data_IF_510107959513
#
_entry.id   IF_510107959513
#
_cell.length_a   1.000
_cell.length_b   1.000
_cell.length_c   1.000
_cell.angle_alpha   90.00
_cell.angle_beta   90.00
_cell.angle_gamma   90.00
#
_symmetry.space_group_name_H-M   'P 1'
#
loop_
_entity.id
_entity.type
_entity.pdbx_description
1 polymer ?
#
# COMPACT_ATOMS: atom_id res chain seq x y z
N UNK A 1 -30.72 41.22 -43.15
CA UNK A 1 -30.61 40.29 -44.32
C UNK A 1 -29.20 39.30 -44.80
N UNK A 2 -29.34 38.71 -44.98
CA UNK A 2 -27.95 37.76 -45.95
C UNK A 2 -27.41 38.57 -46.62
N UNK A 3 -26.05 38.58 -46.83
CA UNK A 3 -25.40 39.54 -47.85
C UNK A 3 -25.89 38.88 -49.53
N UNK A 4 -26.58 37.84 -49.35
CA UNK A 4 -26.84 36.96 -50.43
C UNK A 4 -28.04 38.11 -51.01
N UNK A 5 -29.05 38.57 -49.96
CA UNK A 5 -29.64 39.16 -50.45
C UNK A 5 -29.73 40.40 -50.88
N UNK A 6 -28.39 41.09 -50.82
CA UNK A 6 -28.12 42.25 -50.99
C UNK A 6 -27.63 42.18 -52.68
N UNK A 7 -26.72 41.14 -52.68
CA UNK A 7 -26.35 40.64 -54.12
C UNK A 7 -27.54 40.54 -55.28
N UNK A 8 -28.66 40.06 -54.74
CA UNK A 8 -30.02 39.57 -55.42
C UNK A 8 -30.36 41.12 -55.77
N UNK A 9 -29.91 41.54 -54.79
CA UNK A 9 -31.08 42.90 -55.68
C UNK A 9 -29.98 44.44 -56.32
N UNK A 10 -29.02 43.85 -56.00
CA UNK A 10 -27.87 44.82 -56.96
C UNK A 10 -27.80 44.14 -58.31
N UNK A 11 -27.94 42.76 -58.52
CA UNK A 11 -28.13 42.03 -59.95
C UNK A 11 -29.26 42.74 -60.53
N UNK A 12 -30.67 42.52 -59.38
CA UNK A 12 -31.82 42.78 -60.20
C UNK A 12 -32.35 44.67 -60.87
N UNK A 13 -30.88 45.37 -59.78
CA UNK A 13 -31.10 46.60 -60.08
C UNK A 13 -30.19 46.73 -61.40
N UNK A 14 -29.05 46.03 -61.55
CA UNK A 14 -28.17 46.42 -62.58
C UNK A 14 -29.12 45.38 -64.03
N UNK A 15 -30.21 44.77 -63.88
CA UNK A 15 -31.00 43.72 -65.04
C UNK A 15 -32.24 45.01 -65.56
N UNK A 16 -32.24 46.00 -64.10
CA UNK A 16 -33.36 46.81 -64.39
C UNK A 16 -32.98 47.97 -64.92
N UNK A 17 -31.53 48.75 -64.89
CA UNK A 17 -30.82 49.54 -65.40
C UNK A 17 -30.62 49.02 -66.61
N UNK A 18 -30.58 47.86 -66.83
CA UNK A 18 -30.39 47.06 -68.39
C UNK A 18 -31.48 47.03 -69.32
N UNK A 19 -32.89 46.46 -69.11
CA UNK A 19 -33.46 47.03 -69.15
C UNK A 19 -34.59 48.42 -69.61
N UNK A 20 -33.85 48.81 -68.77
CA UNK A 20 -34.14 50.75 -68.90
C UNK A 20 -33.34 50.83 -70.05
N UNK A 21 -31.78 50.49 -70.35
CA UNK A 21 -31.06 50.93 -71.82
C UNK A 21 -31.63 50.16 -73.05
N UNK A 22 -31.90 49.85 -72.99
CA UNK A 22 -32.68 48.59 -73.96
C UNK A 22 -33.68 49.47 -74.45
N UNK A 23 -34.53 49.79 -73.49
CA UNK A 23 -35.81 50.63 -74.09
C UNK A 23 -36.02 52.06 -74.71
N UNK A 24 -34.77 52.25 -74.01
CA UNK A 24 -34.28 53.63 -74.37
C UNK A 24 -33.95 53.58 -75.94
N UNK A 25 -33.31 53.04 -76.71
CA UNK A 25 -32.52 52.42 -77.72
C UNK A 25 -33.02 52.86 -78.94
N UNK A 26 -34.22 52.83 -78.99
CA UNK A 26 -35.48 53.78 -80.13
C UNK A 26 -34.42 54.85 -81.10
N UNK A 27 -33.98 55.40 -81.01
CA UNK A 27 -33.06 56.10 -80.80
C UNK A 27 -31.75 56.55 -81.02
N UNK A 28 -30.78 55.23 -81.21
CA UNK A 28 -29.38 55.59 -80.99
C UNK A 28 -29.01 54.33 -82.30
N UNK A 29 -27.74 54.36 -82.98
CA UNK A 29 -26.91 53.90 -83.85
C UNK A 29 -27.09 52.44 -82.94
N UNK A 30 -26.75 51.18 -83.93
CA UNK A 30 -27.28 49.75 -84.08
C UNK A 30 -26.12 49.37 -83.27
N UNK A 31 -24.55 50.15 -83.46
CA UNK A 31 -23.26 49.71 -82.80
C UNK A 31 -23.21 50.20 -81.53
N UNK A 32 -24.10 51.37 -80.74
CA UNK A 32 -24.34 51.19 -79.60
C UNK A 32 -25.00 50.28 -78.79
N UNK A 33 -25.75 49.70 -79.39
CA UNK A 33 -26.44 48.98 -78.86
C UNK A 33 -25.96 47.50 -78.20
N UNK A 34 -24.93 46.93 -79.52
CA UNK A 34 -23.87 45.99 -79.10
C UNK A 34 -23.20 46.04 -78.36
N UNK A 35 -22.47 47.35 -77.96
CA UNK A 35 -21.72 47.48 -77.20
C UNK A 35 -22.31 47.66 -75.85
N UNK A 36 -23.68 48.27 -75.13
CA UNK A 36 -24.45 48.30 -74.31
C UNK A 36 -24.29 46.54 -73.87
N UNK A 37 -24.68 45.76 -74.63
CA UNK A 37 -24.67 44.07 -74.35
C UNK A 37 -23.56 43.74 -74.03
N UNK A 38 -22.23 43.60 -74.50
CA UNK A 38 -21.12 43.38 -74.03
C UNK A 38 -20.88 43.64 -72.68
N UNK A 39 -21.26 45.13 -72.47
CA UNK A 39 -20.73 45.67 -71.21
C UNK A 39 -21.81 45.45 -69.94
N UNK A 40 -22.96 44.77 -70.13
CA UNK A 40 -23.77 44.08 -68.73
C UNK A 40 -23.19 42.81 -68.72
N UNK A 41 -23.31 42.18 -69.92
CA UNK A 41 -22.19 40.47 -69.69
C UNK A 41 -21.11 40.82 -68.92
N UNK A 42 -20.44 41.37 -69.07
CA UNK A 42 -19.21 41.87 -68.49
C UNK A 42 -19.01 41.86 -67.27
N UNK A 43 -20.37 43.20 -67.11
CA UNK A 43 -20.48 43.39 -65.37
C UNK A 43 -21.32 42.50 -64.84
N UNK A 44 -22.04 41.24 -65.06
CA UNK A 44 -22.78 40.25 -64.50
C UNK A 44 -21.53 39.29 -64.32
N UNK A 45 -21.08 38.88 -65.60
CA UNK A 45 -19.87 37.79 -65.41
C UNK A 45 -18.68 38.48 -64.12
N UNK A 46 -18.30 39.84 -64.05
CA UNK A 46 -17.78 40.35 -63.08
C UNK A 46 -17.99 39.91 -61.11
N UNK A 47 -19.75 40.39 -61.83
CA UNK A 47 -20.27 40.22 -60.29
C UNK A 47 -20.20 38.69 -60.02
N UNK A 48 -20.61 37.60 -60.71
CA UNK A 48 -20.26 36.41 -60.38
C UNK A 48 -18.74 36.21 -59.71
N UNK A 49 -18.24 36.68 -60.47
CA UNK A 49 -16.57 36.64 -59.78
C UNK A 49 -16.35 37.12 -59.04
N UNK A 50 -16.61 37.86 -58.52
CA UNK A 50 -16.58 38.85 -57.45
C UNK A 50 -17.20 38.29 -56.09
N UNK A 51 -18.65 38.02 -56.15
CA UNK A 51 -19.31 37.11 -55.51
C UNK A 51 -18.74 35.76 -54.69
N UNK A 52 -18.39 34.78 -55.93
CA UNK A 52 -17.18 33.95 -55.38
C UNK A 52 -16.18 34.07 -54.90
N UNK A 53 -15.36 35.51 -55.45
CA UNK A 53 -14.27 35.79 -54.29
C UNK A 53 -14.72 36.73 -52.55
N UNK A 54 -15.83 37.17 -52.92
CA UNK A 54 -15.91 37.38 -51.53
C UNK A 54 -16.86 36.86 -50.19
N UNK A 55 -17.84 36.22 -50.73
CA UNK A 55 -18.84 35.27 -50.18
C UNK A 55 -18.56 34.20 -49.49
N UNK A 56 -17.57 33.22 -50.10
CA UNK A 56 -17.43 32.09 -50.14
C UNK A 56 -16.64 32.04 -48.80
N UNK A 57 -15.49 32.98 -48.86
CA UNK A 57 -14.64 32.86 -47.62
C UNK A 57 -15.02 33.37 -46.45
N UNK A 58 -16.30 34.65 -45.97
CA UNK A 58 -16.67 35.01 -45.36
C UNK A 58 -17.49 34.00 -44.79
N UNK A 59 -17.98 32.46 -45.57
CA UNK A 59 -18.88 31.57 -45.05
C UNK A 59 -17.88 30.37 -44.38
N UNK A 60 -16.46 30.49 -44.71
CA UNK A 60 -15.88 29.35 -44.27
C UNK A 60 -15.14 29.92 -42.70
N UNK A 61 -15.19 31.50 -42.74
CA UNK A 61 -14.76 31.99 -41.29
C UNK A 61 -16.03 31.79 -40.08
N UNK A 62 -16.69 31.97 -40.73
CA UNK A 62 -18.09 31.62 -39.60
C UNK A 62 -18.46 29.98 -39.59
N UNK A 63 -18.38 29.21 -40.11
CA UNK A 63 -18.25 28.34 -39.59
C UNK A 63 -16.87 27.41 -38.85
N UNK A 64 -15.83 28.43 -38.68
CA UNK A 64 -14.87 28.44 -37.74
C UNK A 64 -15.20 28.86 -36.48
N UNK A 65 -16.22 30.01 -36.57
CA UNK A 65 -16.66 30.82 -34.97
C UNK A 65 -17.63 29.71 -34.40
N UNK A 66 -18.58 29.00 -35.54
CA UNK A 66 -19.64 28.20 -34.73
C UNK A 66 -18.55 27.02 -34.05
N UNK A 67 -17.58 26.03 -34.78
CA UNK A 67 -16.54 25.34 -34.23
C UNK A 67 -16.32 25.67 -32.66
N UNK A 68 -15.42 26.67 -32.51
CA UNK A 68 -15.58 27.47 -31.54
C UNK A 68 -16.52 27.44 -30.51
N UNK A 69 -17.61 28.20 -31.06
CA UNK A 69 -18.46 28.22 -30.10
C UNK A 69 -19.17 26.47 -29.90
N UNK A 70 -18.74 25.50 -29.88
CA UNK A 70 -19.33 24.37 -30.39
C UNK A 70 -18.10 23.26 -29.14
N UNK A 71 -16.86 24.33 -29.24
CA UNK A 71 -15.57 24.10 -28.54
C UNK A 71 -15.03 22.50 -29.10
N UNK A 72 -15.29 22.30 -30.49
CA UNK A 72 -14.67 21.79 -31.31
C UNK A 72 -13.12 21.93 -31.94
N UNK A 73 -11.98 21.55 -31.16
CA UNK A 73 -11.00 22.20 -31.53
C UNK A 73 -10.15 20.69 -32.60
N UNK A 74 -10.98 20.03 -32.55
CA UNK A 74 -9.83 18.60 -33.25
C UNK A 74 -10.37 18.93 -35.03
N UNK A 75 -11.77 19.82 -35.50
CA UNK A 75 -11.72 20.14 -36.55
C UNK A 75 -10.97 21.31 -37.31
N UNK A 76 -10.82 21.39 -38.37
CA UNK A 76 -10.00 22.74 -39.09
C UNK A 76 -10.86 22.67 -40.23
N UNK A 77 -10.74 23.88 -40.42
CA UNK A 77 -11.09 24.75 -41.67
C UNK A 77 -10.15 24.33 -43.04
N UNK A 78 -10.69 24.19 -44.14
CA UNK A 78 -10.15 23.67 -45.55
C UNK A 78 -9.90 25.24 -46.07
N UNK A 79 -8.76 25.00 -46.80
CA UNK A 79 -8.84 26.42 -47.53
C UNK A 79 -9.66 26.79 -48.71
N UNK A 80 -9.75 27.85 -48.90
CA UNK A 80 -10.97 28.64 -50.31
C UNK A 80 -10.18 29.17 -51.22
N UNK A 81 -9.15 29.18 -51.28
CA UNK A 81 -7.88 29.18 -52.81
C UNK A 81 -7.84 30.31 -53.30
N UNK A 82 -8.24 31.88 -51.99
CA UNK A 82 -7.47 32.73 -52.20
C UNK A 82 -6.40 33.10 -51.17
N UNK A 83 -5.21 34.26 -50.88
CA UNK A 83 -4.34 34.41 -50.44
C UNK A 83 -4.15 34.95 -49.40
N UNK A 84 -5.71 35.98 -49.35
CA UNK A 84 -5.99 36.76 -48.25
C UNK A 84 -6.51 35.66 -46.88
N UNK A 85 -7.83 35.27 -47.71
CA UNK A 85 -8.87 34.10 -47.19
C UNK A 85 -7.78 33.10 -46.29
N UNK A 86 -7.17 32.54 -47.08
CA UNK A 86 -6.21 31.28 -46.42
C UNK A 86 -5.42 31.53 -45.17
N UNK A 87 -4.68 32.56 -45.71
CA UNK A 87 -4.08 33.57 -44.81
C UNK A 87 -4.73 33.46 -42.75
N UNK A 88 -5.94 33.69 -43.52
CA UNK A 88 -7.10 33.78 -42.04
C UNK A 88 -7.44 32.56 -41.48
N UNK A 89 -7.29 31.23 -42.92
CA UNK A 89 -7.34 30.04 -41.98
C UNK A 89 -6.26 29.01 -41.78
N UNK A 90 -5.66 29.65 -42.19
CA UNK A 90 -3.94 29.20 -41.30
C UNK A 90 -3.80 29.43 -39.86
N UNK A 91 -4.14 31.01 -39.75
CA UNK A 91 -3.94 31.64 -38.21
C UNK A 91 -4.96 30.96 -37.40
N UNK A 92 -6.23 30.45 -38.44
CA UNK A 92 -7.51 29.82 -37.42
C UNK A 92 -7.01 28.61 -36.93
N UNK A 93 -6.34 28.11 -37.78
CA UNK A 93 -6.34 26.32 -37.67
C UNK A 93 -5.14 26.20 -36.46
N UNK A 94 -4.18 27.44 -36.85
CA UNK A 94 -2.97 27.56 -35.63
C UNK A 94 -3.67 27.66 -34.29
N UNK A 95 -4.39 28.77 -34.55
CA UNK A 95 -5.28 28.69 -33.11
C UNK A 95 -5.86 27.48 -32.45
N UNK A 96 -6.57 27.09 -33.31
CA UNK A 96 -7.53 26.00 -32.60
C UNK A 96 -6.83 24.60 -32.34
N UNK A 97 -5.18 24.85 -33.12
CA UNK A 97 -4.16 23.39 -32.76
C UNK A 97 -3.99 23.86 -31.17
N UNK A 98 -3.24 25.13 -30.99
CA UNK A 98 -2.65 25.84 -29.47
C UNK A 98 -3.93 25.52 -28.76
N UNK A 99 -4.89 25.76 -28.49
CA UNK A 99 -6.03 25.98 -27.78
C UNK A 99 -6.30 24.11 -27.41
N UNK A 100 -6.15 23.18 -28.40
CA UNK A 100 -6.38 21.94 -28.68
C UNK A 100 -5.34 21.66 -27.44
N UNK A 101 -4.19 21.96 -27.80
CA UNK A 101 -2.60 21.51 -27.04
C UNK A 101 -2.78 22.17 -25.29
N UNK A 102 -3.08 22.86 -25.20
CA UNK A 102 -3.68 23.32 -23.71
C UNK A 102 -4.54 22.89 -23.02
N UNK A 103 -5.42 22.15 -23.66
CA UNK A 103 -6.26 21.97 -23.09
C UNK A 103 -6.28 20.31 -22.99
N UNK A 104 -5.42 19.87 -23.80
CA UNK A 104 -4.88 18.34 -23.59
C UNK A 104 -3.97 18.73 -21.98
N UNK A 105 -3.35 19.47 -22.29
CA UNK A 105 -1.82 19.69 -21.52
C UNK A 105 -2.89 19.64 -20.05
N UNK A 106 -4.00 20.81 -19.84
CA UNK A 106 -4.58 21.06 -18.56
C UNK A 106 -5.19 19.91 -18.13
N UNK A 107 -5.56 19.04 -18.88
CA UNK A 107 -6.24 17.84 -18.59
C UNK A 107 -5.43 16.98 -18.08
N UNK A 108 -4.29 16.55 -18.73
CA UNK A 108 -3.26 15.87 -18.40
C UNK A 108 -2.49 15.76 -16.68
N UNK A 109 -2.56 17.51 -16.30
CA UNK A 109 -1.72 17.85 -15.55
C UNK A 109 -3.00 17.71 -14.19
N UNK A 110 -4.19 17.60 -14.48
CA UNK A 110 -5.43 17.56 -13.22
C UNK A 110 -5.14 16.31 -12.94
N UNK A 111 -5.44 14.98 -14.06
CA UNK A 111 -5.43 14.05 -14.29
C UNK A 111 -4.39 13.44 -13.66
N UNK A 112 -2.69 13.87 -13.35
CA UNK A 112 -1.87 13.59 -12.78
C UNK A 112 -2.11 14.63 -11.57
N UNK A 113 -2.38 15.16 -11.26
CA UNK A 113 -2.47 15.62 -9.80
C UNK A 113 -3.69 14.81 -8.87
N UNK A 114 -5.03 13.99 -9.58
CA UNK A 114 -5.59 13.27 -9.32
C UNK A 114 -4.50 11.54 -9.26
N UNK A 115 -3.90 11.42 -9.68
CA UNK A 115 -3.17 10.15 -9.22
C UNK A 115 -2.26 9.97 -8.39
N UNK A 116 -1.41 11.33 -8.27
CA UNK A 116 -0.60 12.07 -6.88
C UNK A 116 -1.50 11.56 -5.88
N UNK A 117 -2.87 12.21 -5.63
CA UNK A 117 -3.91 12.34 -4.45
C UNK A 117 -4.20 10.74 -4.18
N UNK A 118 -4.73 10.14 -5.48
CA UNK A 118 -4.43 8.61 -4.97
C UNK A 118 -4.03 7.45 -4.48
N UNK A 119 -2.57 7.64 -5.31
CA UNK A 119 -0.83 7.23 -4.61
C UNK A 119 -0.59 7.35 -3.39
N UNK A 120 -0.93 8.35 -2.98
CA UNK A 120 -0.71 8.99 -2.13
C UNK A 120 -0.75 7.73 -0.75
N UNK A 121 0.74 7.66 0.15
CA UNK A 121 0.15 6.42 1.57
C UNK A 121 -0.51 7.29 2.64
N UNK A 122 -0.65 8.60 2.85
CA UNK A 122 -1.31 9.26 3.32
C UNK A 122 -3.13 9.54 3.29
N UNK A 123 -4.06 9.72 4.12
CA UNK A 123 -5.38 9.76 4.10
C UNK A 123 -5.34 10.97 3.49
N UNK A 124 -6.21 11.68 2.80
CA UNK A 124 -6.80 13.24 2.86
C UNK A 124 -8.23 13.32 2.63
N UNK A 125 -8.69 14.01 3.81
CA UNK A 125 -9.84 14.54 3.96
C UNK A 125 -10.22 15.91 3.61
N UNK A 126 -10.93 16.09 2.94
CA UNK A 126 -11.13 17.38 1.96
C UNK A 126 -12.64 17.86 2.60
N UNK A 127 -12.70 18.62 3.46
CA UNK A 127 -14.09 19.46 3.79
C UNK A 127 -14.55 20.47 3.32
N UNK A 128 -15.97 21.09 3.17
CA UNK A 128 -16.88 21.82 3.20
C UNK A 128 -16.30 22.42 4.69
N UNK A 129 -16.71 24.10 4.58
CA UNK A 129 -16.98 24.91 5.50
C UNK A 129 -17.56 24.70 6.52
N UNK A 130 -18.52 23.93 6.92
CA UNK A 130 -19.55 23.57 7.48
C UNK A 130 -18.98 22.32 7.96
N UNK A 131 -17.85 22.12 7.88
CA UNK A 131 -17.27 20.42 8.25
C UNK A 131 -17.71 19.47 7.62
N UNK A 132 -18.80 19.27 6.43
CA UNK A 132 -18.92 18.03 6.00
C UNK A 132 -17.83 17.55 4.80
N UNK A 133 -17.60 16.41 4.65
CA UNK A 133 -16.96 15.81 3.68
C UNK A 133 -16.87 15.98 2.48
N UNK A 134 -16.42 16.64 1.60
CA UNK A 134 -16.11 16.79 0.19
C UNK A 134 -15.14 15.88 -0.77
N UNK A 135 -14.25 15.41 0.01
CA UNK A 135 -13.62 14.20 -0.65
C UNK A 135 -12.79 13.83 0.14
N UNK A 136 -12.25 12.07 -0.33
CA UNK A 136 -11.67 11.50 0.05
C UNK A 136 -10.67 10.45 -0.55
N UNK A 137 -9.37 10.75 -0.41
CA UNK A 137 -9.12 9.95 -1.09
C UNK A 137 -8.91 8.63 -1.03
N UNK A 138 -8.26 7.34 -2.00
CA UNK A 138 -8.39 5.76 -1.43
C UNK A 138 -8.11 5.59 -0.17
N UNK A 139 -7.05 6.10 0.36
CA UNK A 139 -6.56 5.73 1.33
C UNK A 139 -6.96 6.27 2.84
N UNK A 140 -7.82 7.62 3.13
CA UNK A 140 -8.34 7.47 3.92
C UNK A 140 -9.67 7.00 3.99
N UNK A 141 -10.30 6.36 2.99
CA UNK A 141 -11.53 5.64 3.05
C UNK A 141 -10.98 4.40 3.60
N UNK A 142 -9.44 3.86 3.11
CA UNK A 142 -9.07 2.38 3.88
C UNK A 142 -9.11 2.67 5.61
N UNK A 143 -8.00 4.27 5.70
CA UNK A 143 -7.88 3.86 7.46
C UNK A 143 -9.12 4.37 7.91
N UNK A 144 -10.13 5.06 7.48
CA UNK A 144 -11.55 5.51 8.02
C UNK A 144 -12.40 4.12 8.20
N UNK A 145 -12.11 2.94 7.30
CA UNK A 145 -12.77 1.57 7.04
C UNK A 145 -14.11 2.07 6.82
N UNK A 146 -14.40 2.67 6.22
CA UNK A 146 -16.08 3.34 5.36
C UNK A 146 -15.62 3.54 4.03
N UNK A 147 -17.56 3.39 3.12
CA UNK A 147 -17.25 3.53 1.46
C UNK A 147 -17.43 4.81 1.04
N UNK A 148 -17.00 5.23 0.24
CA UNK A 148 -17.03 6.64 -0.20
C UNK A 148 -18.56 7.23 -0.10
N UNK A 149 -19.49 6.74 -0.56
CA UNK A 149 -20.86 6.77 -0.37
C UNK A 149 -21.78 7.21 1.11
N UNK A 150 -21.31 6.39 1.54
CA UNK A 150 -21.44 6.66 3.00
C UNK A 150 -20.80 8.39 3.83
N UNK A 151 -19.62 8.47 3.42
CA UNK A 151 -19.20 9.71 3.97
C UNK A 151 -19.25 10.97 3.00
N UNK A 152 -19.67 11.02 1.81
CA UNK A 152 -19.82 11.92 0.96
C UNK A 152 -21.07 12.90 1.73
N UNK A 153 -20.68 14.43 1.97
CA UNK A 153 -21.86 14.96 2.43
C UNK A 153 -22.32 14.99 3.73
N UNK A 154 -21.72 13.98 4.67
CA UNK A 154 -21.49 13.78 6.23
C UNK A 154 -20.35 14.45 6.89
N UNK A 155 -20.74 15.22 8.27
CA UNK A 155 -19.78 15.62 8.79
C UNK A 155 -18.86 14.48 9.93
N UNK A 156 -17.79 14.57 9.80
CA UNK A 156 -17.10 13.55 10.64
C UNK A 156 -17.28 12.65 11.27
N UNK A 157 -17.98 13.32 12.66
CA UNK A 157 -19.06 12.57 13.61
C UNK A 157 -20.11 11.94 13.81
N UNK A 158 -20.57 11.86 12.10
CA UNK A 158 -22.07 11.35 11.78
C UNK A 158 -21.12 10.28 11.18
N UNK A 159 -20.26 10.12 11.05
CA UNK A 159 -19.09 8.92 10.21
C UNK A 159 -19.22 7.88 11.30
N UNK A 160 -19.58 6.10 11.16
CA UNK A 160 -19.38 5.19 11.75
C UNK A 160 -18.30 4.99 12.04
N UNK A 161 -16.89 5.74 12.52
CA UNK A 161 -15.33 4.98 12.60
C UNK A 161 -14.97 6.08 13.94
N UNK A 162 -13.96 5.30 14.37
CA UNK A 162 -13.46 6.19 16.05
C UNK A 162 -12.37 6.50 15.54
N UNK A 163 -12.20 7.23 14.59
CA UNK A 163 -10.59 7.74 14.02
C UNK A 163 -11.80 9.22 13.60
N UNK A 164 -12.71 9.03 12.42
CA UNK A 164 -13.83 10.36 12.20
C UNK A 164 -14.04 11.33 13.33
N UNK A 165 -14.54 10.08 14.31
CA UNK A 165 -14.96 11.00 15.80
C UNK A 165 -13.78 11.82 16.33
N UNK A 166 -12.31 11.17 16.04
CA UNK A 166 -11.21 11.58 16.92
C UNK A 166 -10.81 13.13 15.47
N UNK A 167 -10.94 12.98 14.63
CA UNK A 167 -10.62 13.85 13.76
C UNK A 167 -11.53 15.38 13.59
N UNK A 168 -12.79 15.05 14.01
CA UNK A 168 -13.81 15.92 13.82
C UNK A 168 -13.19 17.02 15.33
N UNK A 169 -12.68 16.29 16.37
CA UNK A 169 -12.21 17.10 18.02
C UNK A 169 -10.77 17.89 17.97
N UNK A 170 -10.06 17.15 16.22
CA UNK A 170 -9.18 18.37 16.22
C UNK A 170 -9.22 19.65 15.71
N UNK A 171 -8.12 20.18 16.37
CA UNK A 171 -8.39 21.85 16.31
C UNK A 171 -7.80 22.28 15.21
N UNK A 172 -8.04 23.13 14.08
CA UNK A 172 -7.22 23.54 12.83
C UNK A 172 -6.04 24.20 13.13
N UNK A 173 -5.06 23.61 12.51
CA UNK A 173 -3.38 24.11 12.69
C UNK A 173 -2.47 23.58 13.29
N UNK A 174 -3.48 22.51 14.40
CA UNK A 174 -2.79 21.29 15.13
C UNK A 174 -2.36 19.83 14.39
N UNK A 175 -1.58 19.31 15.13
CA UNK A 175 -1.23 17.86 14.82
C UNK A 175 -0.87 17.10 16.15
N UNK A 176 -1.86 15.96 15.88
CA UNK A 176 -1.89 14.97 16.82
C UNK A 176 -1.65 13.47 16.75
N UNK A 177 -1.03 12.82 17.51
CA UNK A 177 -1.33 11.04 17.16
C UNK A 177 -2.32 10.79 17.73
N UNK A 178 -3.44 10.18 17.20
CA UNK A 178 -4.51 9.20 18.08
C UNK A 178 -4.14 7.56 17.86
N UNK A 179 -4.42 7.20 18.82
CA UNK A 179 -4.47 5.39 19.43
C UNK A 179 -5.50 5.41 19.42
N UNK A 180 -6.31 4.76 17.98
CA UNK A 180 -7.65 4.05 18.53
C UNK A 180 -7.68 2.78 19.14
N UNK A 181 -6.53 1.92 18.95
CA UNK A 181 -6.59 0.51 19.47
C UNK A 181 -5.13 0.47 19.82
N UNK A 182 -5.05 -0.96 21.19
CA UNK A 182 -3.18 -1.01 21.02
C UNK A 182 -1.96 -1.37 19.72
N UNK A 183 -3.11 -1.31 18.81
CA UNK A 183 -2.29 -1.67 17.73
C UNK A 183 -2.38 -0.56 16.11
N UNK A 184 -3.15 0.44 16.44
CA UNK A 184 -3.08 1.52 15.44
C UNK A 184 -3.03 2.20 15.64
N UNK A 185 -1.84 3.18 15.18
CA UNK A 185 -1.37 4.79 15.46
C UNK A 185 -1.43 5.69 14.55
N UNK A 186 -1.88 6.71 14.34
CA UNK A 186 -2.19 7.81 13.00
C UNK A 186 -1.51 9.16 13.81
N UNK A 187 -0.94 9.88 12.67
CA UNK A 187 -1.11 11.30 13.28
C UNK A 187 -1.64 11.93 12.10
N UNK A 188 -2.78 12.34 13.20
CA UNK A 188 -3.50 13.15 11.92
C UNK A 188 -3.03 15.03 12.28
N UNK A 189 -3.35 15.73 11.23
CA UNK A 189 -2.90 17.21 11.09
C UNK A 189 -4.66 17.97 10.21
N UNK A 190 -4.90 18.83 10.89
CA UNK A 190 -6.30 19.62 10.57
C UNK A 190 -5.39 20.73 9.79
N UNK A 191 -5.57 21.22 8.96
CA UNK A 191 -5.13 22.22 8.05
C UNK A 191 -6.18 22.89 6.98
N UNK A 192 -6.21 24.13 6.38
CA UNK A 192 -6.62 24.78 5.29
C UNK A 192 -5.69 25.43 4.39
N UNK A 193 -6.35 25.38 3.00
CA UNK A 193 -5.29 26.26 1.68
C UNK A 193 -6.48 27.13 1.72
N UNK A 194 -6.37 28.35 0.93
CA UNK A 194 -7.06 29.46 0.34
C UNK A 194 -6.82 29.47 -1.20
N UNK A 195 -8.14 29.04 -1.70
CA UNK A 195 -8.36 28.93 -3.11
C UNK A 195 -9.18 29.79 -3.31
N UNK A 196 -9.22 31.04 -4.50
CA UNK A 196 -9.86 32.12 -5.10
C UNK A 196 -10.56 32.83 -3.48
N UNK A 197 -10.09 32.83 -2.52
CA UNK A 197 -10.35 33.90 -1.33
C UNK A 197 -11.34 33.08 -0.28
N UNK A 198 -11.79 31.53 -0.65
CA UNK A 198 -12.45 30.58 0.07
C UNK A 198 -11.31 29.64 0.81
N UNK A 199 -11.58 29.32 2.30
CA UNK A 199 -10.80 28.30 3.11
C UNK A 199 -11.46 27.03 2.48
N UNK A 200 -10.14 25.79 2.52
CA UNK A 200 -11.07 24.48 2.33
C UNK A 200 -10.15 23.82 3.31
N UNK A 201 -10.39 23.53 4.44
CA UNK A 201 -10.14 22.89 5.49
C UNK A 201 -9.81 21.51 4.93
N UNK A 202 -8.84 20.75 5.32
CA UNK A 202 -8.56 19.06 5.15
C UNK A 202 -8.04 18.53 6.22
N UNK A 203 -7.92 17.28 6.85
CA UNK A 203 -7.10 16.77 7.16
C UNK A 203 -6.24 15.70 6.51
N UNK A 204 -4.78 15.78 7.49
CA UNK A 204 -4.20 14.71 6.61
C UNK A 204 -4.42 13.49 7.57
N UNK A 205 -3.99 12.41 7.39
CA UNK A 205 -4.05 11.23 8.33
C UNK A 205 -2.59 10.19 7.87
N UNK A 206 -1.45 10.09 8.92
CA UNK A 206 -0.50 9.28 8.74
C UNK A 206 -0.46 8.26 9.52
N UNK A 207 -0.49 7.15 9.03
CA UNK A 207 0.08 5.87 9.56
C UNK A 207 1.72 5.73 10.39
N UNK A 208 1.38 5.59 11.75
CA UNK A 208 2.87 5.45 12.31
C UNK A 208 3.09 4.23 12.89
N UNK A 209 2.31 3.56 12.74
CA UNK A 209 2.19 2.02 13.61
C UNK A 209 3.12 1.15 13.11
N UNK A 210 3.67 1.19 12.16
CA UNK A 210 4.74 0.05 12.06
C UNK A 210 6.11 1.03 12.31
N UNK A 211 6.28 2.16 12.52
CA UNK A 211 7.47 2.94 12.96
C UNK A 211 7.14 2.91 14.11
N UNK A 212 6.95 3.13 14.61
CA UNK A 212 6.17 3.14 16.24
C UNK A 212 6.71 1.67 16.92
N UNK A 213 6.01 0.61 16.46
CA UNK A 213 6.03 -0.82 16.56
C UNK A 213 7.52 -1.15 16.71
N UNK A 214 8.19 -0.39 15.23
CA UNK A 214 9.68 -0.99 15.53
C UNK A 214 10.20 -0.27 16.29
N UNK A 215 10.21 0.86 16.63
CA UNK A 215 10.32 2.01 17.67
C UNK A 215 10.72 0.99 19.03
N UNK A 216 9.28 0.64 19.10
CA UNK A 216 8.90 0.19 20.87
C UNK A 216 9.76 -1.35 20.61
N UNK A 217 9.97 -1.90 20.14
CA UNK A 217 10.55 -3.37 20.04
C UNK A 217 12.06 -2.99 19.85
N UNK A 218 12.74 -2.11 19.69
CA UNK A 218 13.88 -1.69 19.56
C UNK A 218 14.59 -1.01 21.34
N UNK A 219 13.71 -0.51 21.54
CA UNK A 219 13.78 0.08 23.12
C UNK A 219 13.88 -0.73 23.98
N UNK A 220 12.66 -1.76 23.84
CA UNK A 220 12.01 -2.83 25.02
C UNK A 220 13.45 -3.94 24.58
N UNK A 221 13.85 -4.24 23.26
CA UNK A 221 15.07 -5.07 23.28
C UNK A 221 16.56 -4.38 24.05
N UNK A 222 16.59 -2.95 24.34
CA UNK A 222 17.86 -2.55 24.75
C UNK A 222 17.75 -2.30 26.23
N UNK A 223 16.36 -2.37 26.90
CA UNK A 223 15.80 -2.76 28.30
C UNK A 223 16.27 -4.11 28.58
N UNK A 224 15.71 -4.93 27.93
CA UNK A 224 15.91 -6.44 28.27
C UNK A 224 17.72 -7.03 28.27
N UNK A 225 18.24 -6.12 26.97
CA UNK A 225 19.83 -6.72 27.67
C UNK A 225 20.27 -5.75 28.45
N UNK A 226 20.06 -4.57 28.80
CA UNK A 226 20.80 -4.21 30.21
C UNK A 226 20.22 -4.82 31.65
N UNK A 227 18.96 -5.28 31.41
CA UNK A 227 18.51 -6.34 32.71
C UNK A 227 19.43 -7.39 32.66
N UNK A 228 19.43 -8.43 31.72
CA UNK A 228 19.82 -9.62 31.17
C UNK A 228 21.25 -9.35 31.67
N UNK A 229 22.16 -8.26 31.30
CA UNK A 229 23.49 -8.11 32.16
C UNK A 229 23.56 -7.93 33.62
N UNK A 230 22.52 -7.15 33.48
CA UNK A 230 22.60 -7.15 35.39
C UNK A 230 22.34 -8.13 36.20
N UNK A 231 21.45 -8.70 35.70
CA UNK A 231 20.71 -10.00 36.15
C UNK A 231 22.48 -11.23 36.37
N UNK A 232 22.82 -11.36 35.06
CA UNK A 232 23.49 -12.36 34.95
C UNK A 232 24.58 -11.85 35.75
N UNK A 233 25.36 -10.60 35.82
CA UNK A 233 26.33 -9.80 37.00
C UNK A 233 25.67 -9.93 38.40
N UNK A 234 24.96 -9.75 39.16
CA UNK A 234 24.45 -10.02 40.12
C UNK A 234 24.54 -11.68 40.34
N UNK A 235 23.76 -12.20 40.07
CA UNK A 235 23.70 -13.71 39.93
C UNK A 235 24.89 -14.22 40.09
N UNK A 236 26.00 -13.95 39.41
CA UNK A 236 27.23 -14.87 39.38
C UNK A 236 28.10 -14.36 40.78
N UNK A 237 27.88 -13.06 41.21
CA UNK A 237 27.83 -13.24 42.60
C UNK A 237 27.81 -12.98 43.56
N UNK A 238 26.46 -13.46 43.83
CA UNK A 238 25.66 -14.23 44.62
C UNK A 238 26.04 -16.02 44.50
N UNK A 239 26.41 -16.70 43.19
CA UNK A 239 27.17 -17.60 42.88
C UNK A 239 28.48 -18.09 43.82
N UNK A 240 29.30 -17.10 43.02
CA UNK A 240 30.69 -17.03 43.97
C UNK A 240 30.18 -17.53 45.32
N UNK A 241 29.82 -16.00 46.23
CA UNK A 241 29.75 -16.32 47.26
C UNK A 241 29.06 -17.44 47.90
N UNK A 242 28.15 -17.81 47.02
CA UNK A 242 27.68 -19.27 48.50
C UNK A 242 28.42 -20.36 47.46
N UNK A 243 29.54 -20.70 46.52
CA UNK A 243 30.22 -21.30 46.02
C UNK A 243 31.41 -21.50 47.19
N UNK A 244 32.21 -20.31 47.60
CA UNK A 244 32.93 -19.58 48.73
C UNK A 244 32.53 -20.30 50.27
N UNK A 245 31.30 -20.39 50.52
CA UNK A 245 30.83 -20.32 51.92
C UNK A 245 31.12 -21.76 52.00
N UNK A 246 30.31 -22.65 50.67
CA UNK A 246 29.87 -24.11 50.11
C UNK A 246 31.67 -24.87 50.75
N UNK A 247 32.19 -24.32 49.92
CA UNK A 247 33.58 -25.01 49.81
C UNK A 247 33.72 -24.60 51.30
N UNK A 248 33.94 -23.78 52.13
CA UNK A 248 34.70 -24.06 53.91
C UNK A 248 33.64 -24.37 54.74
N UNK A 249 32.12 -24.25 54.17
CA UNK A 249 31.34 -25.38 55.43
C UNK A 249 31.40 -26.64 55.13
N UNK A 250 32.05 -27.50 53.94
CA UNK A 250 32.06 -28.76 53.13
C UNK A 250 33.15 -29.52 54.13
N UNK A 251 34.19 -28.90 54.98
CA UNK A 251 34.70 -29.56 55.39
C UNK A 251 34.71 -29.25 57.36
N UNK A 252 33.06 -28.88 57.74
CA UNK A 252 32.77 -28.97 58.83
C UNK A 252 32.04 -29.93 59.21
N UNK A 253 31.88 -31.32 60.80
CA UNK A 253 31.24 -31.75 60.69
C UNK A 253 29.64 -31.15 61.21
N UNK A 254 28.66 -32.03 61.05
CA UNK A 254 27.27 -31.25 61.19
C UNK A 254 26.51 -29.67 60.30
N UNK A 255 26.96 -29.62 59.22
CA UNK A 255 27.05 -28.42 57.88
C UNK A 255 26.03 -29.07 56.60
N UNK A 256 26.21 -30.05 56.61
CA UNK A 256 25.70 -31.13 55.70
C UNK A 256 24.23 -30.52 54.99
N UNK A 257 23.12 -29.88 56.00
CA UNK A 257 22.48 -29.64 55.92
C UNK A 257 22.12 -27.95 54.96
N UNK A 258 23.33 -27.16 55.29
CA UNK A 258 23.45 -25.56 55.33
C UNK A 258 23.86 -25.81 53.31
N UNK A 259 25.01 -26.93 53.35
CA UNK A 259 25.45 -27.18 51.99
C UNK A 259 24.41 -27.52 50.83
N UNK A 260 23.39 -28.27 51.51
CA UNK A 260 22.47 -28.82 50.65
C UNK A 260 21.56 -27.71 50.59
N UNK A 261 21.10 -26.67 50.99
CA UNK A 261 20.57 -25.63 51.11
C UNK A 261 21.42 -24.60 50.23
N UNK A 262 22.89 -24.54 50.21
CA UNK A 262 23.65 -23.66 49.40
C UNK A 262 23.13 -23.76 47.80
N UNK A 263 23.20 -25.56 47.66
CA UNK A 263 23.36 -25.81 46.44
C UNK A 263 21.92 -25.92 46.14
N UNK A 264 20.84 -25.79 46.81
CA UNK A 264 19.72 -25.47 46.10
C UNK A 264 19.65 -24.16 45.56
N UNK A 265 20.17 -22.91 46.33
CA UNK A 265 20.30 -21.77 46.26
C UNK A 265 21.19 -21.55 45.07
N UNK A 266 22.51 -21.98 44.62
CA UNK A 266 23.45 -21.81 43.80
C UNK A 266 22.30 -22.45 42.36
N UNK A 267 21.66 -24.05 42.04
CA UNK A 267 20.81 -24.34 41.50
C UNK A 267 19.59 -23.15 40.62
N UNK A 268 18.91 -21.97 41.70
CA UNK A 268 18.25 -21.32 41.18
C UNK A 268 18.85 -20.09 40.74
N UNK A 269 19.76 -19.56 41.18
CA UNK A 269 20.63 -18.68 40.81
C UNK A 269 21.12 -18.59 39.32
N UNK A 270 21.48 -20.08 38.60
CA UNK A 270 22.11 -20.61 37.38
C UNK A 270 20.22 -20.24 36.65
N UNK A 271 19.69 -21.08 37.36
CA UNK A 271 18.43 -21.18 36.53
C UNK A 271 17.70 -19.83 36.24
N UNK A 272 17.62 -18.70 36.91
CA UNK A 272 17.12 -17.60 36.70
C UNK A 272 18.18 -17.31 35.50
N UNK A 273 19.79 -16.86 35.83
CA UNK A 273 20.84 -16.68 34.58
C UNK A 273 20.33 -17.56 33.42
N UNK A 274 20.44 -18.55 33.28
CA UNK A 274 19.88 -19.03 32.21
C UNK A 274 18.46 -19.14 31.73
N UNK A 275 17.46 -18.50 32.52
CA UNK A 275 16.35 -17.67 32.13
C UNK A 275 16.35 -16.29 31.27
N UNK A 276 16.72 -15.42 31.85
CA UNK A 276 17.15 -14.27 31.64
C UNK A 276 17.87 -14.38 30.58
N UNK A 277 18.59 -14.92 30.15
CA UNK A 277 20.04 -15.27 28.68
C UNK A 277 19.26 -15.61 27.81
N UNK A 278 18.15 -16.72 27.66
CA UNK A 278 16.60 -17.49 26.59
C UNK A 278 16.37 -16.50 26.53
N UNK A 279 15.55 -15.12 27.19
CA UNK A 279 14.82 -14.16 27.16
C UNK A 279 15.45 -13.11 26.27
N UNK A 280 16.51 -12.62 26.54
CA UNK A 280 16.94 -11.67 25.78
C UNK A 280 18.03 -12.08 24.96
N UNK A 281 17.76 -13.51 24.47
CA UNK A 281 18.43 -14.11 22.76
C UNK A 281 17.15 -14.10 21.86
N UNK A 282 15.92 -14.54 22.43
CA UNK A 282 14.66 -13.85 21.98
C UNK A 282 14.86 -12.35 21.26
N UNK A 283 15.48 -11.72 21.95
CA UNK A 283 15.03 -10.12 21.31
C UNK A 283 16.72 -9.77 20.49
N UNK A 284 17.65 -10.54 20.69
CA UNK A 284 18.83 -10.89 20.11
C UNK A 284 18.97 -11.15 18.48
N UNK A 285 17.85 -11.60 18.13
CA UNK A 285 17.57 -12.67 17.11
C UNK A 285 18.07 -12.20 15.54
N UNK A 286 19.13 -12.05 14.80
CA UNK A 286 19.91 -11.16 13.93
C UNK A 286 19.22 -10.72 12.84
N UNK A 287 19.47 -10.61 12.08
CA UNK A 287 18.83 -10.31 10.64
C UNK A 287 19.22 -11.89 9.72
N UNK A 288 18.46 -11.84 9.43
CA UNK A 288 18.78 -13.87 8.80
C UNK A 288 19.81 -13.54 7.59
N UNK A 289 20.61 -14.16 7.56
CA UNK A 289 21.52 -14.60 6.35
C UNK A 289 20.99 -15.98 5.91
N UNK A 290 20.45 -15.49 4.61
CA UNK A 290 19.38 -15.96 3.96
C UNK A 290 20.58 -16.70 2.40
N UNK A 291 20.48 -17.67 2.51
CA UNK A 291 21.03 -18.54 1.50
C UNK A 291 19.91 -19.99 1.20
N UNK A 292 20.38 -20.07 -0.26
CA UNK A 292 19.17 -21.31 -1.27
C UNK A 292 19.94 -22.83 -0.23
N UNK A 293 18.41 -23.18 0.36
CA UNK A 293 18.40 -24.80 1.27
C UNK A 293 17.45 -25.45 1.07
N UNK A 294 17.83 -26.97 0.98
CA UNK A 294 17.19 -27.98 0.56
C UNK A 294 16.61 -28.72 2.53
N UNK A 295 15.34 -27.97 2.18
CA UNK A 295 14.83 -28.54 3.60
C UNK A 295 14.60 -29.72 3.90
N UNK A 296 14.99 -30.71 3.21
CA UNK A 296 14.79 -32.01 3.14
C UNK A 296 16.22 -32.71 3.94
N UNK A 297 17.37 -31.80 3.68
CA UNK A 297 19.34 -32.14 4.61
C UNK A 297 18.96 -31.35 6.04
N UNK A 298 18.22 -30.14 5.94
CA UNK A 298 17.67 -29.34 7.06
C UNK A 298 17.22 -30.18 8.28
N UNK A 299 16.07 -31.15 7.28
CA UNK A 299 15.34 -31.98 8.30
C UNK A 299 15.90 -33.01 8.63
N UNK A 300 16.83 -33.82 8.01
CA UNK A 300 17.70 -34.81 8.00
C UNK A 300 18.76 -34.67 9.25
N UNK A 301 19.04 -33.21 9.11
CA UNK A 301 20.29 -32.88 10.26
C UNK A 301 19.42 -32.65 11.82
N UNK A 302 18.48 -32.30 11.85
CA UNK A 302 17.55 -32.34 12.63
C UNK A 302 17.37 -33.46 13.80
N UNK A 303 16.67 -34.38 12.83
CA UNK A 303 16.24 -36.12 13.11
C UNK A 303 17.63 -36.24 13.83
N UNK A 304 19.13 -36.67 13.11
CA UNK A 304 20.19 -37.12 13.36
C UNK A 304 20.46 -36.41 15.12
N UNK A 305 20.21 -35.21 14.98
CA UNK A 305 20.79 -34.37 16.69
C UNK A 305 20.35 -35.26 17.56
N UNK A 306 18.52 -34.84 17.23
CA UNK A 306 17.68 -35.09 18.14
C UNK A 306 17.33 -36.22 18.42
N UNK A 307 18.26 -37.27 17.91
CA UNK A 307 17.84 -38.64 17.78
C UNK A 307 18.18 -39.88 19.27
N UNK A 308 19.42 -39.14 19.70
CA UNK A 308 19.63 -39.70 21.16
C UNK A 308 18.85 -38.74 22.13
N UNK A 309 18.13 -37.39 22.05
CA UNK A 309 17.32 -37.39 23.52
C UNK A 309 16.39 -38.20 23.39
N UNK A 310 15.77 -38.19 22.45
CA UNK A 310 14.40 -39.01 22.10
C UNK A 310 14.61 -40.37 22.22
N UNK A 311 15.50 -41.29 21.90
CA UNK A 311 15.80 -42.28 22.10
C UNK A 311 15.85 -43.10 24.04
N UNK A 312 16.36 -41.95 24.67
CA UNK A 312 16.29 -42.00 25.89
C UNK A 312 14.92 -41.76 26.57
N UNK A 313 14.10 -41.63 26.07
CA UNK A 313 12.24 -41.26 26.19
C UNK A 313 11.36 -42.79 25.69
N UNK A 314 12.35 -43.33 25.03
CA UNK A 314 11.64 -44.37 23.69
C UNK A 314 10.83 -43.81 23.04
N UNK A 315 11.18 -42.46 22.44
CA UNK A 315 10.33 -42.14 21.13
C UNK A 315 11.16 -41.78 20.27
N UNK A 316 10.08 -42.39 18.39
CA UNK A 316 10.62 -42.94 17.37
C UNK A 316 10.23 -41.60 16.93
N UNK A 317 12.07 -41.32 16.17
CA UNK A 317 11.87 -39.65 14.83
C UNK A 317 11.54 -40.29 13.57
N UNK A 318 10.74 -40.16 13.02
CA UNK A 318 10.92 -40.54 11.39
C UNK A 318 10.76 -39.92 10.54
N UNK A 319 11.71 -39.72 9.47
CA UNK A 319 11.30 -38.66 8.30
C UNK A 319 10.62 -39.35 7.09
N UNK A 320 9.53 -38.53 6.53
CA UNK A 320 8.53 -39.00 5.34
C UNK A 320 8.77 -37.78 4.47
N UNK A 321 10.01 -37.54 3.40
CA UNK A 321 10.33 -36.66 2.75
C UNK A 321 10.20 -36.31 1.33
N UNK A 322 9.75 -35.26 1.23
CA UNK A 322 8.93 -34.84 -0.40
C UNK A 322 10.53 -34.57 -1.39
N UNK A 323 10.62 -35.76 -2.30
CA UNK A 323 11.61 -35.18 -3.50
C UNK A 323 11.32 -33.77 -3.87
N UNK A 324 9.96 -33.79 -4.90
CA UNK A 324 9.82 -32.52 -5.23
C UNK A 324 9.55 -31.25 -4.23
N UNK A 325 10.26 -31.12 -3.18
CA UNK A 325 10.19 -30.25 -2.57
C UNK A 325 11.43 -29.40 -2.87
N UNK A 326 11.13 -27.64 -3.46
CA UNK A 326 11.63 -26.94 -3.82
C UNK A 326 13.17 -26.45 -3.12
N UNK A 327 14.13 -25.53 -3.25
CA UNK A 327 15.09 -25.12 -2.30
C UNK A 327 14.73 -23.45 -2.37
N UNK A 328 14.79 -23.52 -0.49
CA UNK A 328 13.93 -22.17 -0.21
C UNK A 328 15.26 -20.97 0.28
N UNK A 329 15.04 -20.09 0.21
CA UNK A 329 15.78 -19.21 0.80
C UNK A 329 15.88 -18.87 2.63
N UNK A 330 16.93 -19.43 3.45
CA UNK A 330 16.62 -19.48 4.59
C UNK A 330 18.01 -19.26 5.17
N UNK A 331 17.94 -18.90 6.84
CA UNK A 331 19.21 -19.04 7.10
C UNK A 331 18.93 -20.42 8.28
N UNK A 332 19.82 -21.28 7.34
CA UNK A 332 19.78 -22.76 8.06
C UNK A 332 20.06 -22.82 9.67
N UNK A 333 21.56 -21.83 10.22
CA UNK A 333 21.38 -21.85 12.15
C UNK A 333 20.24 -21.83 12.46
N UNK A 334 19.73 -20.46 12.38
CA UNK A 334 18.50 -20.13 12.68
C UNK A 334 17.24 -20.85 12.18
N UNK A 335 17.32 -21.53 11.49
CA UNK A 335 15.77 -22.75 11.16
C UNK A 335 16.23 -24.26 12.07
N UNK A 336 17.72 -24.91 11.79
CA UNK A 336 17.92 -25.58 12.66
C UNK A 336 17.59 -25.80 14.47
N UNK A 337 17.81 -24.14 14.55
CA UNK A 337 17.29 -23.96 15.74
C UNK A 337 15.48 -23.79 16.28
N UNK A 338 14.76 -23.47 15.22
CA UNK A 338 13.47 -23.89 15.00
C UNK A 338 13.05 -25.05 15.15
N UNK A 339 13.54 -25.92 14.45
CA UNK A 339 13.08 -27.39 14.46
C UNK A 339 13.52 -27.78 15.15
N UNK A 340 14.88 -27.97 16.29
CA UNK A 340 15.31 -27.96 17.28
C UNK A 340 14.59 -28.08 18.58
N UNK A 341 13.79 -26.51 18.41
CA UNK A 341 13.06 -26.30 20.01
C UNK A 341 11.61 -27.22 19.34
N UNK A 342 10.75 -27.32 17.96
CA UNK A 342 9.61 -27.83 17.98
C UNK A 342 10.09 -29.04 18.42
N UNK A 343 10.86 -30.02 17.64
CA UNK A 343 11.05 -31.26 17.96
C UNK A 343 10.70 -31.65 19.70
N UNK A 344 11.84 -30.57 20.08
CA UNK A 344 12.04 -30.75 21.68
C UNK A 344 10.40 -30.86 22.73
N UNK A 345 9.89 -29.80 21.76
CA UNK A 345 8.08 -29.36 22.59
C UNK A 345 7.26 -30.88 21.97
N UNK A 346 8.01 -31.09 20.80
CA UNK A 346 7.39 -32.34 20.65
C UNK A 346 7.17 -33.24 21.95
N UNK A 347 8.28 -33.87 21.76
CA UNK A 347 9.11 -34.97 22.61
C UNK A 347 8.64 -34.75 24.03
N UNK A 348 8.03 -33.75 24.66
CA UNK A 348 7.83 -33.24 25.91
C UNK A 348 6.74 -33.38 26.07
N UNK A 349 5.73 -33.15 24.92
CA UNK A 349 4.63 -33.04 24.84
C UNK A 349 3.65 -34.81 25.03
N UNK A 350 4.57 -35.81 24.74
CA UNK A 350 4.61 -37.02 24.14
C UNK A 350 4.53 -37.68 25.71
N UNK A 351 5.80 -36.89 26.14
CA UNK A 351 6.55 -37.73 27.47
C UNK A 351 7.33 -38.80 27.24
N UNK A 352 6.75 -39.75 27.28
CA UNK A 352 8.09 -41.53 26.91
C UNK A 352 7.11 -42.39 26.34
N UNK A 353 7.62 -43.07 25.20
CA UNK A 353 6.83 -43.94 24.58
C UNK A 353 5.86 -43.42 23.01
N UNK A 354 6.22 -42.99 22.32
CA UNK A 354 5.15 -41.97 21.16
C UNK A 354 6.58 -42.24 19.83
N UNK A 355 5.84 -41.19 18.96
CA UNK A 355 6.27 -41.08 17.94
C UNK A 355 6.42 -39.46 17.26
N UNK A 356 7.18 -39.24 16.68
CA UNK A 356 7.19 -37.52 16.01
C UNK A 356 7.92 -38.07 14.47
N UNK A 357 6.72 -37.09 13.38
CA UNK A 357 7.20 -37.65 12.11
C UNK A 357 7.80 -36.19 11.47
N UNK A 358 9.02 -35.82 10.64
CA UNK A 358 9.65 -34.62 10.32
C UNK A 358 9.18 -35.06 9.11
N UNK A 359 8.31 -34.15 8.10
CA UNK A 359 7.51 -34.22 6.70
C UNK A 359 8.04 -33.33 6.05
N UNK A 360 8.71 -32.90 5.41
CA UNK A 360 8.44 -32.34 4.08
C UNK A 360 7.84 -32.58 2.88
N UNK A 361 6.84 -31.20 2.56
CA UNK A 361 6.07 -31.08 1.38
C UNK A 361 6.26 -30.30 0.19
N UNK A 362 5.89 -30.50 -1.04
CA UNK A 362 5.67 -29.66 -2.21
C UNK A 362 4.83 -28.37 -1.91
N UNK A 363 5.54 -27.28 -2.50
CA UNK A 363 6.24 -26.28 -3.18
C UNK A 363 7.67 -26.82 -1.96
N UNK A 364 6.94 -26.12 -0.79
CA UNK A 364 7.94 -25.41 0.59
C UNK A 364 7.19 -25.60 1.32
N UNK A 365 7.39 -26.34 2.36
CA UNK A 365 6.44 -26.94 3.57
C UNK A 365 7.64 -27.80 3.99
N UNK A 366 7.66 -27.36 5.80
CA UNK A 366 8.17 -28.53 6.52
C UNK A 366 6.69 -28.68 7.28
N UNK A 367 6.77 -29.69 7.99
CA UNK A 367 5.72 -30.24 8.79
C UNK A 367 6.58 -31.02 10.19
N UNK A 368 6.37 -30.65 11.50
CA UNK A 368 6.74 -31.76 11.83
C UNK A 368 5.04 -32.48 12.97
N UNK A 369 4.96 -33.58 13.01
CA UNK A 369 4.36 -34.27 13.80
C UNK A 369 4.17 -35.08 15.05
N UNK A 370 3.50 -34.47 16.31
CA UNK A 370 3.29 -35.76 17.58
C UNK A 370 2.24 -36.52 17.79
N UNK A 371 2.22 -37.48 18.43
CA UNK A 371 1.13 -37.89 18.92
C UNK A 371 1.31 -37.82 20.59
N UNK A 372 1.37 -36.37 20.83
CA UNK A 372 1.17 -35.74 22.71
C UNK A 372 0.02 -36.03 23.00
N UNK A 373 0.03 -35.03 24.11
CA UNK A 373 -1.09 -35.10 24.43
C UNK A 373 -2.13 -33.79 23.32
N UNK A 374 -1.59 -33.32 22.92
CA UNK A 374 -2.11 -32.59 21.86
C UNK A 374 -2.43 -31.05 22.80
N UNK A 375 -3.13 -30.02 22.20
CA UNK A 375 -3.32 -28.99 22.52
C UNK A 375 -4.80 -28.58 22.23
N UNK A 376 -5.27 -27.96 23.94
CA UNK A 376 -6.70 -27.31 23.94
C UNK A 376 -7.12 -25.96 23.77
N UNK A 377 -8.30 -26.51 22.77
CA UNK A 377 -8.72 -25.17 22.15
C UNK A 377 -8.19 -23.50 22.73
N UNK A 378 -8.83 -23.36 24.13
CA UNK A 378 -8.31 -22.15 25.17
C UNK A 378 -6.88 -21.92 25.02
N UNK A 379 -6.13 -22.83 24.72
CA UNK A 379 -4.40 -22.83 24.46
C UNK A 379 -3.78 -22.29 23.53
N UNK A 380 -4.64 -22.88 22.44
CA UNK A 380 -4.36 -22.74 21.04
C UNK A 380 -4.08 -21.09 20.91
N UNK A 381 -5.43 -20.38 21.35
CA UNK A 381 -4.91 -19.24 21.16
C UNK A 381 -3.69 -17.94 21.89
N UNK A 382 -3.34 -18.69 22.52
CA UNK A 382 -2.10 -18.21 24.02
C UNK A 382 -0.69 -18.67 23.36
N UNK A 383 -0.86 -19.65 22.35
CA UNK A 383 0.63 -20.49 22.47
C UNK A 383 1.58 -19.59 22.23
N UNK A 384 1.53 -18.45 21.15
CA UNK A 384 2.47 -17.49 20.77
C UNK A 384 2.00 -16.25 21.84
N UNK A 385 1.81 -16.14 23.07
CA UNK A 385 1.72 -14.62 24.06
C UNK A 385 3.16 -15.26 24.69
N UNK A 386 3.49 -14.00 25.12
CA UNK A 386 4.99 -14.15 25.45
C UNK A 386 4.28 -14.63 27.80
N UNK A 387 5.55 -15.49 27.97
CA UNK A 387 5.57 -15.98 29.01
C UNK A 387 4.16 -17.22 28.97
N UNK A 388 3.54 -17.28 28.22
CA UNK A 388 2.29 -18.48 28.00
C UNK A 388 3.28 -19.99 28.26
N UNK A 389 3.06 -20.69 28.87
CA UNK A 389 3.40 -22.04 29.30
C UNK A 389 2.18 -23.05 30.12
N UNK A 390 1.81 -24.40 29.32
CA UNK A 390 1.13 -25.27 30.21
C UNK A 390 1.63 -26.25 30.88
N UNK A 391 3.04 -25.97 31.08
CA UNK A 391 4.56 -27.00 31.46
C UNK A 391 4.69 -26.25 32.88
N UNK A 392 4.78 -27.52 33.43
CA UNK A 392 5.32 -27.12 35.15
C UNK A 392 6.78 -26.28 35.33
N UNK A 393 7.36 -26.83 34.25
CA UNK A 393 9.36 -26.04 33.82
C UNK A 393 9.22 -25.35 32.70
N UNK A 394 7.98 -25.07 32.22
CA UNK A 394 8.10 -24.52 30.71
C UNK A 394 8.08 -22.73 30.99
N UNK A 395 9.59 -22.21 30.63
CA UNK A 395 9.68 -20.55 30.41
C UNK A 395 8.41 -19.75 29.96
N UNK A 396 7.96 -20.75 28.66
CA UNK A 396 7.05 -19.83 27.42
C UNK A 396 7.83 -18.94 26.48
N UNK A 397 9.36 -19.19 26.21
CA UNK A 397 9.94 -18.35 25.52
C UNK A 397 10.05 -19.16 23.96
N UNK A 398 10.38 -20.41 23.96
CA UNK A 398 10.62 -21.28 22.92
C UNK A 398 9.76 -20.94 21.69
N UNK A 399 8.74 -20.89 21.87
CA UNK A 399 7.52 -20.57 20.69
C UNK A 399 7.46 -19.12 20.72
N UNK A 400 7.67 -17.87 21.02
CA UNK A 400 8.30 -16.58 21.04
C UNK A 400 9.14 -16.65 19.82
N UNK A 401 10.21 -17.75 19.90
CA UNK A 401 11.85 -17.27 19.16
C UNK A 401 11.07 -17.75 17.93
N UNK A 402 9.97 -19.14 17.82
CA UNK A 402 9.85 -19.45 16.30
C UNK A 402 8.99 -18.79 15.99
N UNK A 403 8.03 -17.65 16.25
CA UNK A 403 7.38 -16.87 15.63
C UNK A 403 8.34 -16.30 15.13
N UNK A 404 9.32 -15.65 15.87
CA UNK A 404 9.88 -13.98 15.49
C UNK A 404 11.05 -14.36 14.43
N UNK A 405 11.96 -15.87 14.35
CA UNK A 405 12.58 -16.46 13.09
C UNK A 405 11.79 -16.42 12.07
N UNK A 406 10.31 -16.89 12.20
CA UNK A 406 9.27 -17.78 11.09
C UNK A 406 8.74 -15.84 10.47
N UNK A 407 8.86 -15.09 11.50
CA UNK A 407 8.51 -13.78 10.95
C UNK A 407 8.99 -12.70 10.09
N UNK A 408 10.76 -13.04 10.11
CA UNK A 408 11.09 -12.54 9.49
C UNK A 408 12.20 -13.16 8.44
N UNK A 409 11.55 -14.58 8.20
CA UNK A 409 12.27 -15.16 6.87
C UNK A 409 10.38 -15.25 5.86
N UNK A 410 9.27 -14.40 6.22
CA UNK A 410 8.22 -14.28 5.51
C UNK A 410 7.65 -15.64 5.71
N UNK A 411 8.02 -16.45 6.48
CA UNK A 411 7.29 -17.88 7.00
C UNK A 411 5.54 -17.68 7.15
N UNK A 412 4.63 -18.30 6.91
CA UNK A 412 4.22 -18.81 7.34
C UNK A 412 3.77 -20.33 8.26
N UNK A 413 2.89 -19.95 9.65
CA UNK A 413 2.81 -21.49 10.43
C UNK A 413 1.76 -21.23 10.91
N UNK A 414 1.19 -22.33 11.28
CA UNK A 414 0.32 -22.80 12.38
C UNK A 414 1.11 -24.29 13.17
N UNK A 415 0.20 -24.02 14.49
CA UNK A 415 0.19 -25.25 15.15
C UNK A 415 -1.19 -26.02 15.74
N UNK A 416 -1.46 -26.80 16.06
CA UNK A 416 -2.74 -27.22 16.11
C UNK A 416 -2.78 -28.35 16.21
N UNK A 417 -3.55 -29.29 17.38
CA UNK A 417 -4.16 -30.56 16.98
C UNK A 417 -5.36 -30.81 16.25
N UNK A 418 -5.13 -32.13 15.57
CA UNK A 418 -6.30 -31.65 14.34
C UNK A 418 -7.21 -32.93 14.75
N UNK A 419 -8.38 -33.52 14.19
CA UNK A 419 -9.39 -34.72 14.58
C UNK A 419 -9.19 -35.99 14.64
N UNK A 420 -7.63 -36.08 14.19
CA UNK A 420 -7.26 -37.71 13.97
C UNK A 420 -6.25 -37.52 15.29
N UNK A 421 -5.97 -36.64 16.44
CA UNK A 421 -5.47 -36.09 17.24
C UNK A 421 -3.99 -36.64 17.72
N UNK A 422 -3.56 -35.92 16.42
CA UNK A 422 -2.06 -35.39 16.26
C UNK A 422 -2.16 -34.08 15.85
N UNK A 423 -0.80 -33.95 16.83
CA UNK A 423 -0.62 -32.42 16.98
C UNK A 423 0.51 -32.11 16.00
N UNK A 424 0.58 -30.99 14.82
CA UNK A 424 0.87 -30.73 13.82
C UNK A 424 1.37 -29.04 13.86
N UNK A 425 3.05 -28.92 13.55
CA UNK A 425 3.53 -27.81 13.40
C UNK A 425 3.86 -27.25 11.98
N UNK A 426 3.45 -26.54 11.40
CA UNK A 426 3.12 -26.30 9.81
C UNK A 426 4.06 -25.20 9.54
N UNK A 427 5.18 -25.28 8.95
CA UNK A 427 5.92 -24.28 8.15
C UNK A 427 6.05 -23.81 6.90
N UNK A 428 5.39 -23.28 6.01
CA UNK A 428 5.64 -22.96 4.97
C UNK A 428 6.03 -21.71 4.22
N UNK A 429 7.17 -22.16 3.14
CA UNK A 429 8.15 -20.67 2.85
C UNK A 429 7.23 -19.93 1.82
N UNK A 430 7.71 -18.72 1.44
CA UNK A 430 7.26 -17.72 1.02
C UNK A 430 7.42 -18.29 -1.35
#
# INVERSE_FOLDING_TARGET
>A
MRIRGFFFILVFLLLLLCGLFLYLTDAMPRAYFYAGEGLIVLTLLYLILFYRKLVKPLKTIGTGMDLLREQDFSSRLSPVGQHEADHIVNIFNRMMEQLKNERLRLREQNHFLDLLIKASPMGVVITSLDYEVSELNPMALKMLGVRAEEAAGKKLNEIDSPLAAELFRLPKGNTVTIRLDNSNIYKCTHSSFIDRGFHHPFYLIESLTDEVMKAEKKAYGKVIRMIAHEVNNTTAGITSTLDTIDQELSSHEGMEDICDVMRVCTERCFSMSRFITRFADVVKIPEPTLSLVNPNELAFACKRFMEGMCAERNIAIRLDIDEGVADVKMDAALFEQVLVNIIKNAAESIGNGGEIVIRTLSPATIEVVDNGKGIGKEAESKLFTPFFSTKPNGQGIGLIFIREVLAKHGCSFSLRTYDDGLTRFRIAFP
#
